data_IF_802339632454
#
_entry.id   IF_802339632454
#
_cell.length_a   1.000
_cell.length_b   1.000
_cell.length_c   1.000
_cell.angle_alpha   90.00
_cell.angle_beta   90.00
_cell.angle_gamma   90.00
#
_symmetry.space_group_name_H-M   'P 1'
#
loop_
_entity.id
_entity.type
_entity.pdbx_description
1 polymer ?
#
# COMPACT_ATOMS: atom_id res chain seq x y z
N UNK A 1 -17.80 1.83 -13.63
CA UNK A 1 -16.40 1.54 -12.68
C UNK A 1 -15.31 3.01 -12.67
N UNK A 2 -14.65 3.64 -13.69
CA UNK A 2 -13.62 4.12 -13.62
C UNK A 2 -14.63 5.95 -14.20
N UNK A 3 -15.51 6.26 -13.79
CA UNK A 3 -16.43 7.09 -13.94
C UNK A 3 -16.62 7.36 -12.70
N UNK A 4 -16.66 6.61 -11.48
CA UNK A 4 -17.34 6.54 -10.73
C UNK A 4 -15.97 6.93 -9.12
N UNK A 5 -14.81 6.01 -9.71
CA UNK A 5 -13.90 5.32 -8.69
C UNK A 5 -12.85 5.89 -9.82
N UNK A 6 -12.77 6.51 -10.56
CA UNK A 6 -11.42 6.77 -11.31
C UNK A 6 -10.38 5.34 -12.04
N UNK A 7 -10.09 5.98 -12.85
CA UNK A 7 -9.06 4.51 -13.64
C UNK A 7 -8.25 4.40 -13.08
N UNK A 8 -7.18 4.69 -12.18
CA UNK A 8 -6.33 4.54 -11.18
C UNK A 8 -6.61 3.53 -9.98
N UNK A 9 -7.75 3.47 -9.51
CA UNK A 9 -8.69 2.78 -8.56
C UNK A 9 -9.09 1.25 -9.36
N UNK A 10 -9.62 1.28 -10.71
CA UNK A 10 -9.89 0.15 -11.51
C UNK A 10 -8.33 -0.75 -11.98
N UNK A 11 -7.35 0.49 -12.08
CA UNK A 11 -6.05 -0.37 -12.42
C UNK A 11 -5.48 -1.03 -11.36
N UNK A 12 -5.51 -0.38 -10.27
CA UNK A 12 -4.93 -1.41 -8.96
C UNK A 12 -5.63 -2.44 -8.38
N UNK A 13 -7.25 -2.12 -9.06
CA UNK A 13 -7.78 -3.27 -8.36
C UNK A 13 -7.21 -4.43 -9.60
N UNK A 14 -7.46 -4.32 -10.03
CA UNK A 14 -6.66 -5.45 -11.75
C UNK A 14 -5.06 -5.79 -11.57
N UNK A 15 -4.52 -5.39 -11.20
CA UNK A 15 -3.20 -5.81 -10.64
C UNK A 15 -3.14 -6.23 -9.41
N UNK A 16 -3.77 -6.04 -8.07
CA UNK A 16 -3.84 -6.38 -6.76
C UNK A 16 -4.12 -7.81 -6.95
N UNK A 17 -5.87 -7.89 -7.59
CA UNK A 17 -6.37 -9.28 -6.95
C UNK A 17 -6.33 -10.54 -8.14
N UNK A 18 -6.07 -9.98 -9.24
CA UNK A 18 -5.84 -10.73 -10.41
C UNK A 18 -4.50 -11.30 -11.12
N UNK A 19 -4.31 -12.52 -11.25
CA UNK A 19 -2.60 -12.87 -11.19
C UNK A 19 -2.56 -12.89 -12.72
N UNK A 20 -1.33 -12.16 -12.93
CA UNK A 20 -1.07 -11.98 -14.34
C UNK A 20 -1.46 -13.41 -15.80
N UNK A 21 -0.81 -14.17 -15.01
CA UNK A 21 -1.02 -15.58 -15.97
C UNK A 21 -2.03 -16.15 -15.67
N UNK A 22 -3.54 -15.66 -14.87
CA UNK A 22 -4.47 -16.83 -14.85
C UNK A 22 -5.79 -15.77 -14.95
N UNK A 23 -6.69 -15.99 -15.81
CA UNK A 23 -8.00 -15.86 -14.95
C UNK A 23 -8.38 -15.28 -14.16
N UNK A 24 -9.18 -14.61 -13.88
CA UNK A 24 -9.64 -13.73 -12.69
C UNK A 24 -11.31 -13.12 -12.64
N UNK A 25 -12.16 -13.73 -12.17
CA UNK A 25 -13.64 -13.07 -12.06
C UNK A 25 -13.86 -11.70 -11.20
N UNK A 26 -14.04 -10.86 -12.23
CA UNK A 26 -14.36 -9.71 -11.89
C UNK A 26 -15.87 -9.61 -10.68
N UNK A 27 -16.01 -9.01 -10.10
CA UNK A 27 -17.38 -8.71 -9.13
C UNK A 27 -17.25 -7.90 -8.88
N UNK A 28 -18.22 -6.25 -8.76
CA UNK A 28 -18.32 -5.34 -8.39
C UNK A 28 -17.88 -5.29 -6.57
N UNK A 29 -18.68 -6.12 -6.31
CA UNK A 29 -18.22 -5.85 -4.96
C UNK A 29 -17.24 -6.10 -4.25
N UNK A 30 -16.30 -7.27 -5.20
CA UNK A 30 -14.86 -7.58 -4.40
C UNK A 30 -13.83 -6.12 -4.77
N UNK A 31 -14.63 -5.43 -6.32
CA UNK A 31 -13.61 -3.96 -6.32
C UNK A 31 -13.94 -3.43 -5.20
N UNK A 32 -15.25 -3.19 -4.71
CA UNK A 32 -15.36 -1.82 -4.13
C UNK A 32 -15.02 -2.05 -2.56
N UNK A 33 -14.66 -3.20 -1.87
CA UNK A 33 -14.00 -4.18 -0.88
C UNK A 33 -12.87 -3.61 -0.93
N UNK A 34 -11.80 -3.79 -1.77
CA UNK A 34 -10.70 -3.71 -2.03
C UNK A 34 -10.19 -2.40 -1.99
N UNK A 35 -10.92 -1.78 -2.66
CA UNK A 35 -10.62 -0.04 -2.81
C UNK A 35 -11.00 0.78 -1.53
N UNK A 36 -12.20 -0.35 -0.56
CA UNK A 36 -12.43 0.42 0.22
C UNK A 36 -11.65 -0.18 1.66
N UNK A 37 -10.84 -1.16 1.12
CA UNK A 37 -9.84 -1.80 2.56
C UNK A 37 -8.49 -1.22 2.44
N UNK A 38 -8.26 -1.48 0.96
CA UNK A 38 -6.52 -1.06 0.81
C UNK A 38 -6.54 0.46 0.56
N UNK A 39 -7.09 1.12 -0.06
CA UNK A 39 -6.95 2.43 -0.51
C UNK A 39 -7.88 3.61 0.69
N UNK A 40 -8.45 3.32 0.77
CA UNK A 40 -9.11 4.17 2.25
C UNK A 40 -8.78 3.92 3.60
N UNK A 41 -8.88 2.46 3.95
CA UNK A 41 -8.75 2.20 5.30
C UNK A 41 -7.16 1.87 5.96
N UNK A 42 -6.97 1.27 4.45
CA UNK A 42 -5.11 1.39 5.14
C UNK A 42 -4.28 2.70 4.89
N UNK A 43 -4.09 2.34 3.79
CA UNK A 43 -3.56 3.55 3.12
C UNK A 43 -3.80 5.19 3.44
N UNK A 44 -5.16 5.24 3.09
CA UNK A 44 -5.71 6.58 3.31
C UNK A 44 -5.84 7.14 5.37
N UNK A 45 -6.28 5.97 5.95
CA UNK A 45 -5.94 6.16 7.40
C UNK A 45 -5.08 6.69 8.14
N UNK A 46 -3.68 6.09 7.45
CA UNK A 46 -2.84 5.74 7.45
C UNK A 46 -2.02 7.18 7.27
N UNK A 47 -2.31 7.61 6.50
CA UNK A 47 -1.63 8.99 5.83
C UNK A 47 -2.41 10.26 6.93
N UNK A 48 -3.63 9.81 7.18
CA UNK A 48 -4.72 11.11 7.79
C UNK A 48 -4.18 10.94 9.04
N UNK A 49 -4.06 10.09 9.93
CA UNK A 49 -3.53 9.74 11.18
C UNK A 49 -2.23 10.42 11.36
N UNK A 50 -1.07 10.19 10.51
CA UNK A 50 -0.01 10.61 10.55
C UNK A 50 0.72 11.77 10.50
N UNK A 51 -0.49 12.21 9.54
CA UNK A 51 -0.48 13.70 9.28
C UNK A 51 -0.90 14.77 10.21
N UNK A 52 -1.88 14.14 10.87
CA UNK A 52 -2.91 14.57 12.16
C UNK A 52 -2.20 14.93 13.54
N UNK A 53 -1.34 13.59 13.28
CA UNK A 53 -0.03 13.73 15.12
C UNK A 53 0.63 14.63 14.68
N UNK A 54 1.34 14.73 13.32
CA UNK A 54 2.39 15.54 13.29
C UNK A 54 2.03 17.09 13.52
N UNK A 55 1.02 17.62 12.84
CA UNK A 55 0.52 18.68 13.00
C UNK A 55 0.08 19.27 14.23
N UNK A 56 -0.97 18.22 15.23
CA UNK A 56 -0.91 18.69 16.63
C UNK A 56 0.04 18.30 17.30
N UNK A 57 1.33 17.98 17.48
CA UNK A 57 2.39 17.87 18.29
C UNK A 57 3.50 18.22 18.13
N UNK A 58 4.25 18.65 16.41
CA UNK A 58 5.16 19.30 16.06
C UNK A 58 4.48 20.19 15.04
N UNK A 59 3.50 21.31 15.34
CA UNK A 59 3.21 22.31 14.36
C UNK A 59 3.51 21.61 12.74
N UNK A 60 3.09 20.48 12.34
CA UNK A 60 3.41 20.39 10.90
C UNK A 60 4.89 20.42 10.29
N UNK A 61 5.85 19.81 11.55
CA UNK A 61 7.22 20.06 11.15
C UNK A 61 7.30 18.61 11.63
N UNK A 62 8.29 17.58 10.68
CA UNK A 62 8.53 16.29 11.06
C UNK A 62 9.76 16.73 11.87
N UNK A 63 10.00 15.74 13.19
CA UNK A 63 11.27 15.84 13.76
C UNK A 63 11.98 14.93 13.11
N UNK A 64 13.25 15.38 13.75
CA UNK A 64 14.56 14.87 13.56
C UNK A 64 13.92 13.27 14.45
N UNK A 65 14.85 12.52 13.77
CA UNK A 65 14.49 10.98 14.53
C UNK A 65 15.27 11.06 15.66
N UNK A 66 14.83 10.58 16.67
CA UNK A 66 15.45 10.01 17.94
C UNK A 66 16.62 8.71 17.67
N UNK A 67 16.66 8.15 18.87
CA UNK A 67 17.69 6.44 19.00
C UNK A 67 16.49 5.78 18.51
N UNK A 68 16.73 4.60 17.94
CA UNK A 68 16.10 3.70 17.08
C UNK A 68 16.16 2.16 17.73
N UNK A 69 14.71 1.98 18.44
CA UNK A 69 14.82 0.79 19.41
C UNK A 69 14.54 -0.45 18.34
N UNK A 70 14.79 -1.58 18.75
CA UNK A 70 14.47 -2.85 17.42
C UNK A 70 13.74 -3.29 16.85
N UNK A 71 12.31 -2.49 17.63
CA UNK A 71 11.11 -2.70 16.88
C UNK A 71 10.86 -1.93 15.37
N UNK A 72 11.86 -0.37 15.88
CA UNK A 72 12.20 0.37 14.76
C UNK A 72 12.91 0.09 13.79
N UNK A 73 13.42 -0.67 13.96
CA UNK A 73 14.69 -1.54 13.13
C UNK A 73 14.25 -2.70 12.05
N UNK A 74 13.07 -3.19 12.82
CA UNK A 74 12.37 -4.26 11.56
C UNK A 74 11.69 -3.50 10.77
N UNK A 75 10.88 -2.54 11.08
CA UNK A 75 10.33 -1.74 10.40
C UNK A 75 11.31 -0.68 8.97
N UNK A 76 12.22 -0.37 9.47
CA UNK A 76 13.04 0.37 8.39
C UNK A 76 14.15 -1.23 7.63
N UNK A 77 14.17 -2.33 7.98
CA UNK A 77 15.13 -3.10 7.32
C UNK A 77 13.74 -3.45 6.58
N UNK A 78 12.61 -3.68 6.68
CA UNK A 78 11.51 -3.98 5.76
C UNK A 78 11.15 -3.08 4.72
N UNK A 79 11.23 -1.76 4.83
CA UNK A 79 11.54 -0.57 3.88
C UNK A 79 12.59 -0.90 2.88
N UNK A 80 13.60 -0.80 3.43
CA UNK A 80 14.95 -1.29 2.45
C UNK A 80 14.83 -2.10 1.79
N UNK A 81 14.47 -3.35 2.13
CA UNK A 81 14.05 -4.82 1.29
C UNK A 81 12.98 -4.59 0.36
N UNK A 82 12.60 -3.64 0.43
CA UNK A 82 10.96 -3.38 0.04
C UNK A 82 11.43 -3.22 -1.91
N UNK A 83 12.59 -2.36 -2.45
CA UNK A 83 12.42 -1.97 -3.64
C UNK A 83 13.26 -3.46 -4.36
N UNK A 84 13.55 -4.58 -3.98
CA UNK A 84 14.39 -5.78 -4.14
C UNK A 84 12.91 -6.04 -4.92
N UNK A 85 12.24 -6.59 -3.68
CA UNK A 85 10.90 -7.31 -3.40
C UNK A 85 10.09 -7.21 -4.51
N UNK A 86 9.95 -5.77 -4.88
CA UNK A 86 9.24 -5.60 -6.01
C UNK A 86 9.48 -5.80 -7.13
N UNK A 87 10.94 -5.30 -7.44
CA UNK A 87 11.50 -6.03 -8.98
C UNK A 87 11.72 -7.46 -9.18
N UNK A 88 12.16 -8.32 -8.19
CA UNK A 88 11.33 -9.51 -8.11
C UNK A 88 10.37 -9.68 -8.58
N UNK A 89 9.34 -9.29 -8.08
CA UNK A 89 8.08 -9.83 -8.31
C UNK A 89 7.97 -9.31 -10.11
N UNK A 90 7.88 -8.44 -10.16
CA UNK A 90 8.37 -7.30 -11.65
C UNK A 90 8.74 -8.29 -12.88
N UNK A 91 9.74 -9.00 -12.20
CA UNK A 91 10.31 -9.36 -13.43
C UNK A 91 9.95 -11.13 -13.31
N UNK A 92 8.95 -11.26 -12.55
CA UNK A 92 8.58 -12.21 -12.69
C UNK A 92 7.18 -12.23 -12.94
N UNK A 93 6.82 -11.24 -13.87
CA UNK A 93 5.12 -10.92 -14.26
C UNK A 93 4.03 -10.81 -13.31
N UNK A 94 4.37 -10.76 -11.76
CA UNK A 94 3.77 -10.63 -10.99
C UNK A 94 3.59 -9.57 -9.80
N UNK A 95 2.29 -8.08 -10.59
CA UNK A 95 2.40 -7.25 -10.16
C UNK A 95 1.40 -6.91 -8.51
N UNK A 96 0.38 -8.34 -8.61
CA UNK A 96 0.18 -8.56 -7.45
C UNK A 96 0.83 -8.73 -6.41
N UNK A 97 1.92 -9.51 -6.39
CA UNK A 97 2.72 -9.80 -5.25
C UNK A 97 3.99 -8.42 -4.84
N UNK A 98 3.88 -7.75 -5.68
CA UNK A 98 4.65 -6.28 -5.99
C UNK A 98 3.65 -5.57 -5.07
N UNK A 99 2.54 -5.49 -5.12
CA UNK A 99 1.38 -4.26 -4.43
C UNK A 99 1.36 -5.16 -2.99
N UNK A 100 1.58 -6.52 -2.69
CA UNK A 100 1.28 -7.43 -1.66
C UNK A 100 2.29 -6.97 -0.50
N UNK A 101 3.75 -6.99 -1.17
CA UNK A 101 5.36 -6.72 -0.42
C UNK A 101 4.85 -5.45 0.04
N UNK A 102 4.08 -4.43 -0.73
CA UNK A 102 4.03 -2.47 -0.55
C UNK A 102 2.97 -2.76 0.99
N UNK A 103 1.60 -3.14 0.85
CA UNK A 103 0.65 -3.87 1.73
C UNK A 103 1.32 -4.28 3.15
N UNK A 104 2.30 -5.24 2.79
CA UNK A 104 2.97 -5.73 4.09
C UNK A 104 3.55 -5.21 4.90
N UNK A 105 4.64 -3.94 4.16
CA UNK A 105 4.84 -2.88 5.45
C UNK A 105 3.72 -2.17 5.34
N UNK A 106 2.72 -1.42 4.97
CA UNK A 106 2.09 -0.26 5.74
C UNK A 106 1.01 -1.39 6.58
N UNK A 107 0.97 -2.40 6.72
CA UNK A 107 -0.50 -2.81 7.38
C UNK A 107 0.36 -3.46 8.66
#
# INVERSE_FOLDING_TARGET
MAEQFGSEALRYYLLREIKATEDGDFTWERFVQAHNADLADQLGNLLSRLAGMVNRYYDGVVPAPGTLEEIDHVLVNSAEALPERIDKAMSQFAPHEALAAIWELIG
#
